data_IF_972197563593
#
_entry.id   IF_972197563593
#
_cell.length_a   1.000
_cell.length_b   1.000
_cell.length_c   1.000
_cell.angle_alpha   90.00
_cell.angle_beta   90.00
_cell.angle_gamma   90.00
#
_symmetry.space_group_name_H-M   'P 1'
#
loop_
_entity.id
_entity.type
_entity.pdbx_description
1 polymer ?
#
# COMPACT_ATOMS: atom_id res chain seq x y z
N UNK A 1 47.05 -5.36 57.83
CA UNK A 1 45.67 -6.46 57.58
C UNK A 1 44.64 -6.15 56.91
N UNK A 2 44.19 -6.67 55.79
CA UNK A 2 42.73 -6.54 54.89
C UNK A 2 42.73 -6.21 53.56
N UNK A 3 43.80 -6.45 52.36
CA UNK A 3 43.26 -7.41 51.26
C UNK A 3 42.82 -7.65 50.92
N UNK A 4 41.76 -7.97 49.60
CA UNK A 4 41.54 -8.60 48.70
C UNK A 4 40.02 -9.61 49.18
N UNK A 5 38.88 -9.53 48.80
CA UNK A 5 37.36 -10.18 48.09
C UNK A 5 36.88 -9.57 47.19
N UNK A 6 37.49 -9.46 45.82
CA UNK A 6 36.46 -8.60 45.00
C UNK A 6 35.76 -9.94 44.46
N UNK A 7 34.99 -9.92 44.30
CA UNK A 7 33.75 -10.82 44.02
C UNK A 7 32.79 -9.81 42.24
N UNK A 8 33.46 -10.61 41.49
CA UNK A 8 32.63 -10.18 39.93
C UNK A 8 31.73 -10.75 40.16
N UNK A 9 30.54 -9.97 39.87
CA UNK A 9 29.18 -10.41 40.10
C UNK A 9 29.16 -10.11 38.06
N UNK A 10 28.92 -11.34 37.30
CA UNK A 10 29.01 -11.25 36.24
C UNK A 10 27.06 -11.37 35.67
N UNK A 11 26.96 -9.72 35.91
CA UNK A 11 25.57 -9.49 35.56
C UNK A 11 25.26 -9.13 33.85
N UNK A 12 24.49 -10.59 33.25
CA UNK A 12 24.40 -10.94 32.37
C UNK A 12 23.30 -10.59 31.73
N UNK A 13 22.98 -9.12 31.16
CA UNK A 13 21.81 -8.12 30.86
C UNK A 13 21.81 -8.79 29.51
N UNK A 14 20.74 -9.51 29.36
CA UNK A 14 19.51 -9.83 27.95
C UNK A 14 18.46 -8.47 28.08
N UNK A 15 18.83 -7.89 27.40
CA UNK A 15 17.95 -6.78 26.87
C UNK A 15 17.44 -7.67 26.04
N UNK A 16 16.28 -8.23 26.20
CA UNK A 16 14.98 -8.21 25.70
C UNK A 16 14.63 -6.98 24.76
N UNK A 17 15.11 -6.52 23.61
CA UNK A 17 14.34 -4.93 23.27
C UNK A 17 12.91 -6.02 22.15
N UNK A 18 12.20 -5.96 23.09
CA UNK A 18 10.53 -5.87 22.48
C UNK A 18 10.33 -4.91 21.81
N UNK A 19 10.10 -4.83 20.54
CA UNK A 19 9.97 -4.20 19.92
C UNK A 19 8.18 -3.95 20.13
N UNK A 20 7.42 -2.96 20.34
CA UNK A 20 6.07 -3.14 19.90
C UNK A 20 6.13 -3.02 18.33
N UNK A 21 5.15 -4.13 17.70
CA UNK A 21 4.49 -4.23 16.30
C UNK A 21 3.51 -3.39 16.63
N UNK A 22 4.60 -2.27 15.51
CA UNK A 22 3.79 -1.11 14.89
C UNK A 22 3.07 -1.28 13.59
N UNK A 23 1.56 -1.45 14.41
CA UNK A 23 0.46 -1.94 13.52
C UNK A 23 0.56 -0.83 11.68
N UNK A 24 1.12 -1.39 10.99
CA UNK A 24 1.09 -0.97 9.64
C UNK A 24 -0.19 -0.93 9.32
N UNK A 25 -0.75 -0.43 7.93
CA UNK A 25 -2.25 -0.30 7.81
C UNK A 25 -2.44 -0.27 5.95
N UNK A 26 -3.68 0.48 5.77
CA UNK A 26 -3.96 0.47 4.43
C UNK A 26 -3.53 1.09 3.52
N UNK A 27 -3.38 1.12 2.13
CA UNK A 27 -3.77 1.47 0.85
C UNK A 27 -5.31 1.96 0.60
N UNK A 28 -5.40 3.52 0.42
CA UNK A 28 -6.39 4.04 -0.43
C UNK A 28 -5.78 3.80 -1.80
N UNK A 29 -7.28 4.22 -2.67
CA UNK A 29 -6.81 4.61 -4.52
C UNK A 29 -7.87 5.42 -4.76
N UNK A 30 -7.53 6.47 -5.15
CA UNK A 30 -8.55 7.56 -5.35
C UNK A 30 -8.23 8.10 -6.65
N UNK A 31 -8.66 8.13 -8.18
CA UNK A 31 -8.84 8.77 -9.02
C UNK A 31 -9.67 9.90 -9.36
N UNK A 32 -8.67 10.97 -9.19
CA UNK A 32 -9.56 12.25 -9.49
C UNK A 32 -8.70 13.20 -10.41
N UNK A 33 -9.93 13.81 -11.33
CA UNK A 33 -9.49 14.64 -11.95
C UNK A 33 -9.36 16.15 -10.91
N UNK A 34 -7.66 16.33 -10.55
CA UNK A 34 -7.35 17.43 -9.80
C UNK A 34 -7.52 18.93 -9.79
N UNK A 35 -9.41 19.17 -11.07
CA UNK A 35 -9.39 20.71 -11.20
C UNK A 35 -8.81 21.65 -9.73
N UNK A 36 -7.75 22.46 -10.41
CA UNK A 36 -7.43 23.70 -9.47
C UNK A 36 -6.92 23.12 -8.03
N UNK A 37 -6.21 22.07 -7.78
CA UNK A 37 -5.91 21.32 -6.39
C UNK A 37 -4.80 22.25 -6.16
N UNK A 38 -4.01 22.88 -6.79
CA UNK A 38 -2.81 23.61 -6.37
C UNK A 38 -3.10 25.00 -6.75
N UNK A 39 -3.99 25.76 -6.95
CA UNK A 39 -3.98 27.62 -6.85
C UNK A 39 -4.84 27.71 -5.80
N UNK A 40 -4.82 26.90 -4.78
CA UNK A 40 -5.41 27.14 -3.13
C UNK A 40 -6.68 28.35 -2.47
N UNK A 41 -7.14 28.40 -3.90
CA UNK A 41 -8.33 29.62 -3.60
C UNK A 41 -9.53 29.16 -2.77
N UNK A 42 -9.42 27.68 -2.77
CA UNK A 42 -10.64 26.99 -2.42
C UNK A 42 -11.79 26.92 -2.52
N UNK A 43 -12.27 27.77 -4.10
CA UNK A 43 -13.25 27.73 -4.95
C UNK A 43 -13.87 26.30 -5.20
N UNK A 44 -14.93 26.17 -4.99
CA UNK A 44 -15.95 24.58 -4.90
C UNK A 44 -16.49 24.66 -6.46
N UNK A 45 -15.95 25.36 -7.63
CA UNK A 45 -16.59 25.01 -8.72
C UNK A 45 -15.91 23.93 -9.10
N UNK A 46 -17.40 22.64 -9.24
CA UNK A 46 -17.49 21.86 -9.26
C UNK A 46 -17.36 21.78 -11.41
N UNK A 47 -16.02 21.50 -11.67
CA UNK A 47 -16.08 21.47 -13.31
C UNK A 47 -16.11 19.91 -13.78
N UNK A 48 -17.00 19.42 -14.16
CA UNK A 48 -17.02 18.59 -14.73
C UNK A 48 -15.66 18.32 -15.86
N UNK A 49 -14.82 17.23 -15.69
CA UNK A 49 -14.22 17.20 -16.83
C UNK A 49 -14.94 16.49 -18.12
N UNK A 50 -14.64 17.04 -19.21
CA UNK A 50 -15.25 16.74 -20.44
C UNK A 50 -14.39 15.66 -20.61
N UNK A 51 -14.36 14.57 -20.43
CA UNK A 51 -13.63 13.19 -20.98
C UNK A 51 -14.96 11.85 -20.64
N UNK A 52 -15.80 11.25 -20.67
CA UNK A 52 -16.18 10.50 -20.32
C UNK A 52 -15.35 9.00 -20.16
N UNK A 53 -15.20 8.40 -18.66
CA UNK A 53 -14.44 7.26 -18.92
C UNK A 53 -15.92 6.05 -19.20
N UNK A 54 -15.45 5.05 -20.38
CA UNK A 54 -16.55 4.52 -21.03
C UNK A 54 -16.28 2.86 -20.45
N UNK A 55 -15.07 2.96 -19.48
CA UNK A 55 -15.02 1.52 -18.83
C UNK A 55 -13.82 1.54 -18.21
N UNK A 56 -13.93 1.12 -16.57
CA UNK A 56 -13.27 1.14 -15.83
C UNK A 56 -12.56 -0.57 -16.09
N UNK A 57 -10.92 -1.08 -15.93
CA UNK A 57 -10.94 -2.41 -15.79
C UNK A 57 -9.61 -2.02 -14.77
N UNK A 58 -10.13 -3.23 -13.39
CA UNK A 58 -9.67 -2.81 -12.39
C UNK A 58 -8.83 -3.80 -11.95
N UNK A 59 -7.60 -4.17 -11.63
CA UNK A 59 -6.77 -5.75 -12.03
C UNK A 59 -6.15 -5.25 -10.21
N UNK A 60 -6.61 -6.10 -8.61
CA UNK A 60 -5.73 -6.47 -8.22
C UNK A 60 -4.78 -7.09 -7.60
N UNK A 61 -3.78 -7.42 -7.83
CA UNK A 61 -2.66 -8.62 -8.25
C UNK A 61 -2.25 -8.49 -6.32
N UNK A 62 -2.66 -9.30 -5.62
CA UNK A 62 -2.34 -9.47 -4.44
C UNK A 62 -0.94 -10.68 -4.53
N UNK A 63 -1.15 -11.18 -5.09
CA UNK A 63 0.21 -12.56 -5.29
C UNK A 63 1.41 -12.47 -4.23
N UNK A 64 1.68 -11.11 -4.34
CA UNK A 64 3.33 -10.46 -3.81
C UNK A 64 3.50 -10.94 -2.65
N UNK A 65 1.93 -10.41 -1.81
CA UNK A 65 1.86 -10.60 -0.45
C UNK A 65 1.87 -11.72 0.51
N UNK A 66 2.49 -12.75 0.12
CA UNK A 66 3.18 -14.40 0.35
C UNK A 66 4.38 -14.19 0.66
N UNK A 67 5.28 -13.39 -0.06
CA UNK A 67 6.43 -12.80 0.13
C UNK A 67 7.14 -11.73 0.71
N UNK A 68 5.50 -10.82 1.67
CA UNK A 68 5.93 -10.06 2.10
C UNK A 68 5.82 -8.43 1.09
N UNK A 69 6.03 -8.89 -0.18
CA UNK A 69 6.40 -7.83 -1.16
C UNK A 69 5.21 -6.66 -1.41
N UNK A 70 5.20 -5.61 -1.87
CA UNK A 70 4.05 -4.70 -2.28
C UNK A 70 2.66 -5.43 -3.54
N UNK A 71 1.56 -5.23 -2.83
CA UNK A 71 0.76 -5.60 -4.07
C UNK A 71 0.35 -4.58 -5.45
N UNK A 72 0.49 -5.17 -6.22
CA UNK A 72 0.56 -4.43 -7.69
C UNK A 72 -0.93 -3.89 -8.00
N UNK A 73 -1.15 -2.70 -8.29
CA UNK A 73 -2.79 -2.31 -8.70
C UNK A 73 -2.74 -1.94 -10.07
N UNK A 74 -3.25 -2.44 -10.91
CA UNK A 74 -3.41 -1.56 -12.63
C UNK A 74 -5.37 -1.37 -12.82
N UNK A 75 -4.64 0.07 -12.77
CA UNK A 75 -6.77 0.26 -13.50
C UNK A 75 -6.28 0.91 -15.01
N UNK A 76 -7.12 0.17 -15.84
CA UNK A 76 -7.19 1.06 -17.48
C UNK A 76 -8.52 1.50 -17.42
N UNK A 77 -8.25 2.77 -17.54
CA UNK A 77 -9.68 3.63 -18.12
C UNK A 77 -9.87 3.82 -19.71
N UNK A 78 -10.72 3.25 -19.96
CA UNK A 78 -11.26 3.79 -21.71
C UNK A 78 -11.76 4.84 -21.57
N UNK A 79 -11.34 6.14 -22.15
CA UNK A 79 -11.65 7.26 -22.00
C UNK A 79 -11.85 7.87 -23.51
N UNK A 80 -13.30 8.59 -23.59
CA UNK A 80 -13.79 9.19 -24.50
C UNK A 80 -13.84 10.69 -24.53
N UNK A 81 -12.74 11.84 -25.21
CA UNK A 81 -13.24 12.84 -25.94
C UNK A 81 -13.73 13.50 -26.67
N UNK A 82 -15.55 13.34 -26.90
CA UNK A 82 -16.22 14.16 -27.62
C UNK A 82 -16.35 15.54 -27.64
N UNK A 83 -14.89 16.59 -27.79
CA UNK A 83 -14.90 17.57 -27.81
C UNK A 83 -14.22 17.93 -29.17
N UNK A 84 -15.33 18.08 -30.19
CA UNK A 84 -15.20 18.35 -31.76
C UNK A 84 -14.65 19.88 -32.03
N UNK A 85 -15.10 20.80 -31.56
CA UNK A 85 -14.61 22.13 -31.85
C UNK A 85 -14.35 22.84 -30.26
N UNK A 86 -13.14 23.89 -29.96
CA UNK A 86 -13.49 24.35 -28.86
C UNK A 86 -11.81 25.30 -28.39
N UNK A 87 -11.64 26.25 -28.22
CA UNK A 87 -10.62 27.05 -28.11
C UNK A 87 -9.87 25.72 -27.08
N UNK A 88 -8.69 25.47 -27.24
CA UNK A 88 -7.96 25.35 -26.49
C UNK A 88 -7.44 26.23 -25.54
N UNK A 89 -7.51 26.57 -23.67
CA UNK A 89 -6.99 27.60 -23.47
C UNK A 89 -5.43 27.72 -23.49
N UNK A 90 -5.17 28.92 -24.48
CA UNK A 90 -4.39 29.60 -24.82
C UNK A 90 -3.75 29.66 -26.07
N UNK A 91 -4.43 28.71 -26.87
CA UNK A 91 -4.07 28.25 -28.27
C UNK A 91 -5.25 27.97 -29.44
N UNK A 92 -5.24 28.55 -30.19
CA UNK A 92 -6.37 29.25 -31.45
C UNK A 92 -6.22 28.34 -32.35
N UNK A 93 -5.32 27.06 -32.62
CA UNK A 93 -5.10 26.54 -34.03
C UNK A 93 -4.91 24.87 -33.63
N UNK A 94 -5.16 24.69 -32.21
CA UNK A 94 -5.04 23.06 -32.08
C UNK A 94 -6.35 21.84 -31.99
N UNK A 95 -6.57 20.80 -32.48
CA UNK A 95 -7.44 20.05 -31.96
C UNK A 95 -7.42 19.73 -30.72
N UNK A 96 -8.94 20.11 -30.03
CA UNK A 96 -9.33 20.53 -28.83
C UNK A 96 -9.56 19.41 -27.65
N UNK A 97 -7.87 19.40 -27.26
CA UNK A 97 -7.57 18.56 -26.69
C UNK A 97 -7.84 18.79 -25.07
N UNK A 98 -8.36 17.94 -24.43
CA UNK A 98 -9.17 18.44 -23.04
C UNK A 98 -7.31 18.00 -22.20
N UNK A 99 -7.31 18.99 -21.30
CA UNK A 99 -6.10 18.50 -20.61
C UNK A 99 -6.67 18.98 -18.89
N UNK A 100 -5.65 17.93 -18.27
CA UNK A 100 -6.09 18.06 -16.87
C UNK A 100 -4.74 17.47 -15.90
N UNK A 101 -4.88 17.98 -14.89
CA UNK A 101 -4.08 17.14 -13.90
C UNK A 101 -4.88 15.90 -13.62
N UNK A 102 -3.96 14.94 -12.90
CA UNK A 102 -4.55 13.39 -12.39
C UNK A 102 -4.01 13.38 -11.29
N UNK A 103 -4.53 12.74 -10.42
CA UNK A 103 -4.20 12.51 -8.79
C UNK A 103 -4.71 11.30 -8.72
N UNK A 104 -3.46 10.17 -8.25
CA UNK A 104 -3.40 8.88 -7.59
C UNK A 104 -3.14 8.92 -6.01
N UNK A 105 -3.93 9.19 -5.38
CA UNK A 105 -3.98 8.80 -3.76
C UNK A 105 -3.56 7.76 -3.03
N UNK A 106 -2.36 7.12 -2.40
CA UNK A 106 -2.25 5.74 -1.89
C UNK A 106 -1.56 6.00 -0.58
N UNK A 107 -1.81 5.81 0.58
CA UNK A 107 -0.75 5.60 1.57
C UNK A 107 -0.08 4.06 1.68
N UNK A 108 1.10 4.28 1.77
CA UNK A 108 1.91 3.04 1.29
C UNK A 108 2.16 2.64 0.09
N UNK A 109 1.98 3.93 -0.91
CA UNK A 109 2.33 3.71 -2.10
C UNK A 109 3.86 3.65 -2.43
N UNK A 110 4.57 2.45 -3.34
CA UNK A 110 6.21 2.55 -3.39
C UNK A 110 6.82 3.28 -4.77
N UNK A 111 5.58 3.20 -5.73
CA UNK A 111 6.15 3.51 -7.15
C UNK A 111 4.43 3.91 -7.62
N UNK A 112 5.00 4.23 -8.98
CA UNK A 112 3.41 4.39 -10.10
C UNK A 112 3.81 4.59 -11.44
N UNK A 113 3.78 4.12 -12.12
CA UNK A 113 3.83 4.43 -14.10
C UNK A 113 1.77 4.75 -14.74
N UNK A 114 1.98 5.45 -15.45
CA UNK A 114 1.04 6.22 -16.31
C UNK A 114 1.25 6.05 -17.57
N UNK A 115 0.35 5.30 -18.41
CA UNK A 115 0.55 5.38 -19.83
C UNK A 115 -0.88 5.78 -20.67
N UNK A 116 -0.92 6.28 -21.19
CA UNK A 116 -1.77 7.09 -22.33
C UNK A 116 -1.60 6.09 -24.08
N UNK A 117 -2.40 5.60 -24.25
CA UNK A 117 -2.36 4.78 -25.76
C UNK A 117 -0.90 4.41 -25.81
N UNK A 118 -0.15 3.84 -24.89
CA UNK A 118 1.27 2.80 -24.91
C UNK A 118 2.04 4.20 -24.23
N UNK A 119 1.89 5.23 -24.92
CA UNK A 119 2.70 6.12 -24.60
C UNK A 119 2.97 6.41 -22.41
N UNK A 120 4.14 6.38 -22.29
CA UNK A 120 4.48 6.53 -21.06
C UNK A 120 4.30 8.35 -20.95
N UNK A 121 3.70 8.53 -19.78
CA UNK A 121 3.07 9.77 -18.63
C UNK A 121 4.36 10.03 -17.67
N UNK A 122 4.63 11.32 -17.73
CA UNK A 122 5.67 11.74 -16.86
C UNK A 122 5.01 11.78 -15.48
N UNK A 123 4.89 10.48 -14.65
CA UNK A 123 5.02 10.56 -13.25
C UNK A 123 5.16 11.29 -12.07
N UNK A 124 4.68 11.95 -11.71
CA UNK A 124 5.52 13.12 -9.80
C UNK A 124 4.73 12.33 -8.78
N UNK A 125 5.76 12.05 -7.80
CA UNK A 125 5.69 11.60 -6.62
C UNK A 125 5.08 12.98 -6.42
N UNK A 126 4.16 13.15 -5.09
CA UNK A 126 3.49 14.44 -4.45
C UNK A 126 2.90 13.96 -2.74
N UNK A 127 2.37 14.95 -1.83
CA UNK A 127 1.70 14.31 -0.84
C UNK A 127 0.74 15.72 -0.76
N UNK A 128 -0.62 15.37 0.59
CA UNK A 128 -1.37 15.43 0.43
C UNK A 128 -1.90 16.07 2.32
N UNK A 129 -1.57 16.84 2.45
CA UNK A 129 -2.06 16.99 4.55
C UNK A 129 -3.14 16.38 4.71
N UNK A 130 -4.24 16.27 4.21
CA UNK A 130 -5.17 15.49 4.65
C UNK A 130 -6.20 14.97 3.37
N UNK A 131 -7.04 14.02 3.43
CA UNK A 131 -7.70 13.61 2.06
C UNK A 131 -9.22 14.40 2.49
N UNK A 132 -9.56 14.64 1.65
CA UNK A 132 -11.06 15.25 1.60
C UNK A 132 -11.81 14.33 2.24
N UNK A 133 -12.83 14.70 2.74
CA UNK A 133 -14.24 13.87 3.32
C UNK A 133 -14.64 12.34 2.51
N UNK A 134 -14.98 12.99 1.08
CA UNK A 134 -15.76 11.88 0.13
C UNK A 134 -14.29 10.87 -0.47
N UNK A 135 -13.20 11.34 -0.26
CA UNK A 135 -11.83 10.29 -0.47
C UNK A 135 -11.79 9.41 0.59
N UNK A 136 -12.19 9.61 1.64
CA UNK A 136 -12.23 8.88 2.88
C UNK A 136 -12.34 7.53 2.64
N UNK A 137 -11.82 6.15 2.67
CA UNK A 137 -12.20 5.29 2.80
C UNK A 137 -13.13 5.12 4.16
N UNK A 138 -14.52 3.93 4.02
CA UNK A 138 -14.85 3.63 5.04
C UNK A 138 -13.59 2.89 6.02
N UNK A 139 -14.16 3.27 7.55
CA UNK A 139 -14.20 3.16 8.74
C UNK A 139 -13.49 1.79 8.81
N UNK A 140 -14.77 0.71 8.17
CA UNK A 140 -14.53 -0.78 8.29
C UNK A 140 -14.32 -1.51 7.38
N UNK A 141 -14.33 -2.86 6.70
CA UNK A 141 -14.29 -3.82 5.80
C UNK A 141 -14.73 -5.17 6.48
N UNK A 142 -15.52 -5.86 5.82
CA UNK A 142 -15.98 -7.13 6.21
C UNK A 142 -14.67 -8.32 6.52
N UNK A 143 -14.98 -9.06 7.35
CA UNK A 143 -14.15 -9.77 8.04
C UNK A 143 -13.77 -11.29 6.91
N UNK A 144 -12.90 -11.89 6.70
CA UNK A 144 -13.16 -13.23 6.00
C UNK A 144 -13.77 -14.34 6.92
N UNK A 145 -14.38 -14.27 7.97
CA UNK A 145 -15.04 -15.22 8.77
C UNK A 145 -16.56 -14.65 9.40
N UNK A 146 -16.70 -13.50 8.52
CA UNK A 146 -17.80 -12.78 8.68
C UNK A 146 -17.40 -11.79 10.00
N UNK A 147 -18.26 -10.77 10.74
CA UNK A 147 -18.35 -9.52 10.72
C UNK A 147 -17.00 -8.14 9.76
N UNK A 148 -16.75 -7.52 10.82
CA UNK A 148 -16.28 -6.43 10.39
C UNK A 148 -14.72 -6.26 11.24
N UNK A 149 -13.75 -6.00 10.48
CA UNK A 149 -12.25 -5.01 10.96
C UNK A 149 -12.15 -3.86 10.63
N UNK A 150 -11.32 -2.83 11.34
CA UNK A 150 -10.93 -1.94 11.25
C UNK A 150 -10.34 -1.53 9.89
N UNK A 151 -10.58 -1.04 8.93
CA UNK A 151 -9.76 -0.13 8.23
C UNK A 151 -8.58 0.59 8.66
N UNK A 152 -7.51 0.22 9.50
CA UNK A 152 -6.31 1.42 9.85
C UNK A 152 -5.43 1.45 8.43
N UNK A 153 -5.32 2.99 8.35
CA UNK A 153 -4.43 3.50 7.21
C UNK A 153 -2.78 3.18 7.31
N UNK A 154 -1.97 2.73 6.27
CA UNK A 154 -0.47 2.89 5.88
C UNK A 154 0.13 4.17 6.82
N UNK A 155 0.32 4.00 7.74
CA UNK A 155 1.73 4.56 8.22
C UNK A 155 2.89 4.12 7.33
N UNK A 156 3.25 4.94 6.47
CA UNK A 156 4.73 4.83 6.19
C UNK A 156 5.48 5.36 7.26
N UNK A 157 7.45 5.23 7.05
CA UNK A 157 7.62 6.16 8.26
C UNK A 157 7.96 7.47 6.78
N UNK A 158 8.00 7.33 5.62
CA UNK A 158 8.22 8.08 5.01
C UNK A 158 7.30 9.35 5.09
N UNK A 159 6.15 8.91 5.14
CA UNK A 159 5.11 10.38 5.35
C UNK A 159 5.14 11.70 5.87
N UNK A 160 5.55 12.65 5.17
CA UNK A 160 6.55 13.76 5.41
C UNK A 160 5.04 14.31 6.52
N UNK A 161 5.62 15.86 7.15
CA UNK A 161 4.83 16.37 8.42
C UNK A 161 4.23 17.25 7.54
N UNK A 162 3.26 17.51 7.46
CA UNK A 162 2.49 18.66 7.17
C UNK A 162 2.11 19.57 8.40
N UNK A 163 2.08 20.70 8.70
CA UNK A 163 2.39 21.57 9.66
C UNK A 163 1.07 21.00 10.51
N UNK A 164 1.00 21.43 11.77
CA UNK A 164 0.13 20.93 12.92
C UNK A 164 0.16 19.77 13.41
N UNK A 165 0.95 18.54 13.24
CA UNK A 165 1.10 17.81 13.63
C UNK A 165 0.43 16.48 12.64
N UNK A 166 0.48 16.73 11.32
CA UNK A 166 -0.72 15.68 10.68
C UNK A 166 0.87 15.15 9.67
N UNK A 167 0.56 13.98 9.08
CA UNK A 167 1.05 13.37 8.24
C UNK A 167 0.52 13.52 6.96
N UNK A 168 1.51 13.90 6.01
CA UNK A 168 1.28 13.89 4.70
C UNK A 168 0.74 12.50 4.12
N UNK A 169 -0.28 12.39 3.08
CA UNK A 169 -0.64 11.15 2.37
C UNK A 169 0.35 11.35 1.17
N UNK A 170 0.94 10.17 0.76
CA UNK A 170 1.28 9.94 -0.67
C UNK A 170 0.66 9.51 -1.61
N UNK A 171 0.71 10.62 -2.79
CA UNK A 171 0.39 10.55 -3.75
C UNK A 171 0.88 10.69 -5.04
N UNK A 172 0.47 9.87 -6.19
CA UNK A 172 1.50 10.92 -7.45
C UNK A 172 0.53 11.86 -8.58
N UNK A 173 0.83 12.45 -9.34
CA UNK A 173 0.16 12.88 -10.02
C UNK A 173 1.15 13.02 -11.51
N UNK A 174 -0.15 13.52 -12.60
CA UNK A 174 0.49 13.33 -13.36
C UNK A 174 -0.28 14.51 -14.61
N UNK A 175 0.01 14.78 -15.50
CA UNK A 175 -0.56 15.72 -16.57
C UNK A 175 -1.41 14.92 -18.03
N UNK A 176 -2.41 14.65 -17.79
CA UNK A 176 -2.65 14.37 -18.86
C UNK A 176 -3.75 15.30 -20.25
N UNK A 177 -3.15 14.93 -20.99
CA UNK A 177 -3.91 15.77 -22.43
C UNK A 177 -4.17 14.76 -23.04
N UNK A 178 -5.90 14.32 -23.61
CA UNK A 178 -6.31 13.47 -24.40
C UNK A 178 -6.56 14.22 -25.34
N UNK A 179 -6.16 14.29 -26.88
CA UNK A 179 -7.29 14.58 -28.03
C UNK A 179 -8.11 14.04 -27.98
N UNK A 180 -8.82 14.53 -29.07
CA UNK A 180 -10.19 14.56 -29.71
C UNK A 180 -10.57 12.74 -29.85
N UNK A 181 -11.63 11.84 -29.25
CA UNK A 181 -11.40 10.45 -29.81
C UNK A 181 -11.31 9.68 -28.61
N UNK A 182 -11.48 8.34 -28.72
CA UNK A 182 -11.26 7.12 -27.69
C UNK A 182 -9.83 6.67 -27.48
N UNK A 183 -9.19 6.77 -25.85
CA UNK A 183 -7.76 6.67 -25.66
C UNK A 183 -8.18 5.40 -24.46
N UNK A 184 -7.08 4.90 -23.86
CA UNK A 184 -6.36 3.93 -23.49
C UNK A 184 -5.40 4.56 -22.42
N UNK A 185 -6.27 4.98 -21.10
CA UNK A 185 -5.25 5.43 -19.94
C UNK A 185 -5.19 4.27 -18.91
N UNK A 186 -3.90 3.81 -18.67
CA UNK A 186 -3.02 2.63 -18.29
C UNK A 186 -2.48 3.48 -16.93
N UNK A 187 -2.98 3.03 -15.29
CA UNK A 187 -1.84 3.23 -14.14
C UNK A 187 -1.64 2.23 -13.35
N UNK A 188 -0.86 1.75 -13.34
CA UNK A 188 -0.44 0.67 -12.79
C UNK A 188 0.98 1.42 -11.43
N UNK A 189 0.46 0.82 -9.93
CA UNK A 189 1.10 1.09 -8.75
C UNK A 189 1.25 0.08 -7.74
N UNK A 190 2.40 0.21 -7.26
CA UNK A 190 2.88 -0.95 -5.94
C UNK A 190 2.43 -0.06 -4.49
N UNK A 191 1.62 -1.04 -3.70
CA UNK A 191 1.02 -0.53 -2.54
C UNK A 191 1.51 -1.04 -1.64
N UNK A 192 1.77 -0.96 -0.45
CA UNK A 192 1.95 -1.92 0.85
C UNK A 192 0.52 -2.21 1.45
N UNK A 193 -0.23 -2.97 1.47
CA UNK A 193 -1.95 -3.22 1.97
C UNK A 193 -1.84 -3.07 3.64
N UNK A 194 -3.12 -3.03 4.58
CA UNK A 194 -2.92 -3.09 5.71
C UNK A 194 -2.64 -4.02 6.27
N UNK A 195 -2.44 -3.90 8.04
CA UNK A 195 -2.51 -4.98 8.52
C UNK A 195 -3.22 -4.75 9.89
N UNK A 196 -4.85 -5.65 9.79
CA UNK A 196 -5.74 -5.99 11.08
C UNK A 196 -5.08 -7.08 11.74
N UNK A 197 -4.80 -6.85 12.97
CA UNK A 197 -3.99 -8.29 13.39
C UNK A 197 -2.98 -8.31 13.13
N UNK A 198 -1.97 -9.73 13.52
CA UNK A 198 -0.87 -10.06 13.43
C UNK A 198 -1.09 -10.34 11.86
N UNK A 199 -2.02 -11.34 11.43
CA UNK A 199 -2.31 -11.66 10.45
C UNK A 199 -3.36 -11.73 9.25
N UNK A 200 -4.08 -10.41 9.54
CA UNK A 200 -5.19 -9.93 8.26
C UNK A 200 -4.67 -9.02 7.51
N UNK A 201 -4.60 -9.00 6.20
CA UNK A 201 -3.96 -7.61 5.21
C UNK A 201 -5.80 -7.08 4.87
N UNK A 202 -5.34 -5.57 4.70
CA UNK A 202 -6.51 -5.06 4.37
C UNK A 202 -6.27 -3.79 3.50
N UNK A 203 -7.62 -3.52 2.37
CA UNK A 203 -6.99 -2.34 1.30
C UNK A 203 -8.30 -2.03 1.26
N UNK A 204 -8.68 -0.46 0.62
CA UNK A 204 -9.88 0.27 0.04
C UNK A 204 -9.49 0.92 -1.05
N UNK A 205 -10.35 0.43 -2.45
CA UNK A 205 -10.19 1.09 -3.64
C UNK A 205 -11.25 2.12 -3.53
N UNK A 206 -11.11 3.26 -3.87
CA UNK A 206 -12.22 4.14 -4.01
C UNK A 206 -12.66 4.62 -5.12
N UNK A 207 -13.86 4.10 -5.79
CA UNK A 207 -14.22 4.74 -7.16
C UNK A 207 -13.85 5.89 -7.40
N UNK A 208 -12.63 7.03 -7.32
CA UNK A 208 -12.63 8.32 -6.78
C UNK A 208 -14.48 8.95 -8.24
N UNK A 209 -14.40 10.01 -8.12
CA UNK A 209 -15.80 10.91 -8.14
C UNK A 209 -16.21 10.68 -9.32
N UNK A 210 -17.15 9.60 -9.59
CA UNK A 210 -17.61 8.95 -10.95
C UNK A 210 -18.17 10.57 -11.70
N UNK A 211 -19.17 11.26 -10.65
CA UNK A 211 -20.33 12.59 -11.02
C UNK A 211 -18.95 13.82 -11.36
N UNK A 212 -17.96 13.32 -11.40
CA UNK A 212 -16.75 14.52 -12.23
C UNK A 212 -16.65 14.26 -13.30
N UNK A 213 -17.00 12.91 -14.00
CA UNK A 213 -16.21 12.84 -15.41
C UNK A 213 -17.97 13.01 -16.35
N UNK A 214 -17.48 13.32 -17.33
CA UNK A 214 -18.37 13.68 -18.24
C UNK A 214 -19.41 12.29 -18.49
N UNK A 215 -18.89 10.95 -18.42
CA UNK A 215 -20.11 9.83 -18.31
C UNK A 215 -18.80 8.64 -17.22
N UNK A 216 -19.27 7.94 -16.98
CA UNK A 216 -19.02 6.85 -16.05
C UNK A 216 -19.81 5.72 -16.31
N UNK A 217 -18.72 4.68 -17.38
CA UNK A 217 -19.44 3.83 -17.92
C UNK A 217 -19.01 2.17 -16.15
N UNK A 218 -19.33 1.02 -17.12
CA UNK A 218 -19.02 -0.38 -16.12
C UNK A 218 -17.74 -0.32 -15.77
N UNK A 219 -17.57 -1.16 -14.31
CA UNK A 219 -16.55 -1.19 -13.92
C UNK A 219 -16.20 -2.94 -13.82
N UNK A 220 -15.39 -3.44 -14.34
CA UNK A 220 -14.86 -5.15 -14.20
C UNK A 220 -13.68 -4.51 -13.27
N UNK A 221 -13.88 -5.60 -12.09
CA UNK A 221 -12.87 -5.90 -10.95
C UNK A 221 -12.83 -7.32 -11.19
N UNK A 222 -11.02 -7.33 -10.94
CA UNK A 222 -10.14 -8.29 -11.50
C UNK A 222 -9.16 -8.39 -9.64
N UNK A 223 -9.53 -9.31 -8.87
CA UNK A 223 -8.57 -9.60 -7.49
C UNK A 223 -7.96 -10.88 -7.81
N UNK A 224 -6.47 -10.76 -7.85
CA UNK A 224 -5.49 -12.40 -7.90
C UNK A 224 -5.13 -12.45 -6.56
N UNK A 225 -5.49 -13.05 -6.13
CA UNK A 225 -5.23 -14.27 -4.51
C UNK A 225 -3.83 -14.49 -4.67
N UNK A 226 -2.97 -14.47 -3.48
CA UNK A 226 -1.99 -15.63 -2.94
C UNK A 226 -2.51 -17.06 -2.80
N UNK A 227 -1.99 -18.14 -3.27
CA UNK A 227 -2.55 -19.28 -3.05
C UNK A 227 -3.26 -19.34 -1.94
N UNK A 228 -4.91 -20.42 -1.87
CA UNK A 228 -5.24 -20.58 -1.01
C UNK A 228 -5.34 -19.49 0.62
N UNK A 229 -5.52 -18.16 0.11
CA UNK A 229 -5.80 -16.89 0.65
C UNK A 229 -7.28 -17.10 1.06
N UNK A 230 -8.12 -16.53 2.05
CA UNK A 230 -9.19 -16.29 2.41
C UNK A 230 -9.55 -14.85 1.88
N UNK A 231 -10.71 -14.42 1.37
CA UNK A 231 -10.39 -12.99 1.33
C UNK A 231 -12.22 -12.77 1.65
N UNK A 232 -11.96 -11.51 2.03
CA UNK A 232 -13.91 -11.07 2.03
C UNK A 232 -13.80 -9.09 1.63
N UNK A 233 -14.88 -9.29 0.69
CA UNK A 233 -14.97 -8.32 -0.35
C UNK A 233 -16.20 -7.67 0.11
N UNK A 234 -16.29 -5.60 -0.10
CA UNK A 234 -17.78 -4.81 0.61
C UNK A 234 -18.71 -5.35 -0.67
N UNK A 235 -18.49 -5.96 -1.77
CA UNK A 235 -19.24 -6.29 -2.96
C UNK A 235 -19.34 -7.76 -3.69
N UNK A 236 -20.43 -8.81 -4.19
CA UNK A 236 -20.30 -9.69 -4.47
C UNK A 236 -19.46 -9.67 -5.37
N UNK A 237 -18.08 -10.73 -5.30
CA UNK A 237 -17.39 -10.79 -6.25
C UNK A 237 -17.18 -12.66 -6.36
N UNK A 238 -17.52 -12.84 -7.64
CA UNK A 238 -17.46 -14.40 -8.00
C UNK A 238 -15.94 -14.97 -8.22
N UNK A 239 -15.68 -16.21 -6.53
CA UNK A 239 -14.47 -16.31 -6.94
C UNK A 239 -14.22 -17.70 -7.32
N UNK A 240 -13.52 -18.04 -8.17
CA UNK A 240 -12.83 -19.11 -8.81
C UNK A 240 -11.55 -19.50 -8.47
N UNK A 241 -10.84 -20.51 -7.42
CA UNK A 241 -9.64 -20.64 -7.25
C UNK A 241 -9.05 -19.79 -6.34
N UNK A 242 -7.88 -19.02 -6.86
CA UNK A 242 -7.10 -17.36 -6.31
C UNK A 242 -8.05 -16.67 -7.10
N UNK A 243 -8.26 -16.59 -7.63
CA UNK A 243 -8.92 -15.21 -8.60
C UNK A 243 -10.72 -14.93 -8.02
N UNK A 244 -10.92 -13.48 -7.70
CA UNK A 244 -12.13 -12.67 -7.64
C UNK A 244 -12.54 -11.91 -8.79
N UNK A 245 -13.65 -12.61 -9.15
CA UNK A 245 -14.07 -11.37 -10.73
C UNK A 245 -15.70 -10.45 -10.09
N UNK A 246 -15.74 -9.65 -11.12
CA UNK A 246 -17.16 -9.18 -11.02
C UNK A 246 -17.51 -8.03 -12.14
N UNK A 247 -18.00 -7.50 -12.20
CA UNK A 247 -18.16 -7.06 -13.56
C UNK A 247 -19.96 -5.93 -13.51
N UNK A 248 -20.05 -4.50 -13.08
CA UNK A 248 -20.88 -3.75 -12.54
C UNK A 248 -21.19 -2.73 -13.90
N UNK A 249 -22.33 -2.88 -14.14
CA UNK A 249 -23.00 -1.55 -15.10
C UNK A 249 -22.90 -0.34 -14.51
N UNK A 250 -23.27 -0.18 -13.42
CA UNK A 250 -23.25 1.26 -12.11
C UNK A 250 -22.40 0.81 -11.02
N UNK A 251 -21.90 1.83 -10.89
CA UNK A 251 -21.11 1.36 -8.96
C UNK A 251 -21.40 1.53 -8.10
N UNK A 252 -21.86 -0.53 -7.65
CA UNK A 252 -22.90 -0.34 -6.32
C UNK A 252 -22.17 0.45 -4.96
N UNK A 253 -21.38 1.05 -5.01
CA UNK A 253 -20.76 1.64 -4.14
C UNK A 253 -19.57 2.67 -4.22
N UNK A 254 -19.02 3.29 -3.11
CA UNK A 254 -18.12 4.36 -3.59
C UNK A 254 -16.47 3.77 -3.70
N UNK A 255 -16.40 2.70 -2.78
CA UNK A 255 -15.22 1.98 -2.41
C UNK A 255 -15.25 0.47 -2.71
N UNK A 256 -14.65 -0.44 -3.03
CA UNK A 256 -13.95 -1.54 -3.12
C UNK A 256 -12.82 -1.78 -1.74
N UNK A 257 -13.57 -2.15 -0.41
CA UNK A 257 -13.01 -2.68 0.66
C UNK A 257 -12.61 -4.21 0.52
N UNK A 258 -11.66 -4.66 0.89
CA UNK A 258 -10.89 -5.91 0.35
C UNK A 258 -10.64 -6.34 1.87
N UNK A 259 -10.45 -7.43 2.28
CA UNK A 259 -9.61 -8.18 3.69
C UNK A 259 -9.08 -9.36 3.19
N UNK A 260 -8.24 -9.57 3.89
CA UNK A 260 -7.42 -11.23 3.49
C UNK A 260 -6.73 -11.86 4.60
N UNK A 261 -6.69 -12.88 4.66
CA UNK A 261 -6.29 -14.02 5.54
C UNK A 261 -5.55 -14.81 4.98
N UNK A 262 -3.97 -15.13 5.59
CA UNK A 262 -3.57 -16.48 4.64
C UNK A 262 -3.89 -17.93 5.52
N UNK A 263 -3.73 -18.70 5.25
CA UNK A 263 -4.21 -20.34 5.37
C UNK A 263 -3.71 -20.57 7.36
N UNK A 264 -4.02 -21.22 7.73
CA UNK A 264 -3.32 -21.51 9.29
C UNK A 264 -2.67 -21.84 9.44
N UNK A 265 -2.27 -23.41 8.30
CA UNK A 265 -1.24 -24.21 8.30
C UNK A 265 -0.24 -23.28 8.22
N UNK A 266 0.19 -22.28 7.14
CA UNK A 266 0.86 -21.83 6.50
C UNK A 266 1.55 -20.47 7.85
N UNK A 267 1.07 -20.48 8.77
CA UNK A 267 1.46 -19.05 9.94
C UNK A 267 2.26 -19.87 11.40
N UNK A 268 3.42 -20.94 10.72
CA UNK A 268 3.77 -21.09 11.59
C UNK A 268 4.76 -20.50 12.40
N UNK A 269 4.91 -18.96 12.83
CA UNK A 269 6.46 -18.22 13.16
C UNK A 269 7.40 -18.91 13.44
N UNK A 270 7.22 -20.22 14.09
CA UNK A 270 8.43 -21.05 14.08
C UNK A 270 9.23 -21.60 13.29
N UNK A 271 8.63 -22.38 11.96
CA UNK A 271 9.56 -22.16 10.97
C UNK A 271 10.44 -21.32 10.04
N UNK A 272 9.42 -19.73 9.84
CA UNK A 272 10.58 -18.92 9.64
C UNK A 272 11.62 -18.20 10.79
N UNK A 273 11.45 -18.86 12.10
CA UNK A 273 12.35 -18.01 13.41
C UNK A 273 13.35 -19.73 13.72
N UNK A 274 12.81 -20.82 13.23
CA UNK A 274 14.08 -21.84 13.62
C UNK A 274 15.09 -22.00 13.29
N UNK A 275 15.88 -21.36 12.06
CA UNK A 275 16.55 -21.33 11.61
C UNK A 275 17.73 -20.28 12.18
N UNK A 276 17.44 -19.14 12.49
CA UNK A 276 17.47 -18.34 13.71
C UNK A 276 18.18 -18.11 15.17
N UNK A 277 17.16 -18.61 15.88
CA UNK A 277 17.00 -19.47 17.07
C UNK A 277 18.54 -20.70 17.22
N UNK A 278 18.21 -21.92 16.04
CA UNK A 278 19.49 -22.55 15.83
C UNK A 278 20.70 -22.36 15.78
N UNK A 279 21.04 -20.79 15.12
CA UNK A 279 22.30 -20.15 14.60
C UNK A 279 22.17 -19.57 15.74
N UNK A 280 21.44 -18.90 16.86
CA UNK A 280 22.19 -17.98 18.08
C UNK A 280 22.01 -19.14 18.97
N UNK A 281 21.38 -20.32 19.02
CA UNK A 281 21.71 -21.32 20.06
C UNK A 281 23.36 -22.23 20.16
N UNK A 282 23.47 -21.98 18.59
CA UNK A 282 25.00 -22.54 18.03
C UNK A 282 25.72 -21.61 18.32
N UNK A 283 25.36 -20.31 18.12
CA UNK A 283 26.47 -19.13 18.53
C UNK A 283 26.61 -19.21 19.89
N UNK A 284 25.70 -19.36 21.23
CA UNK A 284 25.83 -19.51 22.53
C UNK A 284 26.60 -20.64 23.03
N UNK A 285 26.77 -21.64 22.36
CA UNK A 285 27.47 -23.10 22.46
C UNK A 285 28.88 -22.56 22.11
N UNK A 286 28.84 -21.95 21.01
CA UNK A 286 30.32 -22.06 20.79
C UNK A 286 31.36 -20.87 21.17
N UNK A 287 30.83 -20.11 21.73
CA UNK A 287 30.86 -19.34 22.78
C UNK A 287 31.72 -19.23 24.24
N UNK A 288 30.47 -20.62 24.52
CA UNK A 288 30.90 -21.25 25.51
C UNK A 288 31.58 -22.08 26.03
N UNK A 289 32.08 -23.01 24.81
CA UNK A 289 33.07 -23.77 24.66
C UNK A 289 34.38 -23.02 24.45
N UNK A 290 34.50 -22.03 23.89
CA UNK A 290 35.70 -21.39 23.72
C UNK A 290 36.15 -20.34 25.11
N UNK A 291 34.90 -19.88 25.63
CA UNK A 291 35.18 -19.56 27.03
C UNK A 291 35.45 -20.68 28.21
N UNK A 292 35.61 -22.03 27.49
CA UNK A 292 35.86 -22.76 28.86
C UNK A 292 37.05 -23.48 28.31
N UNK A 293 37.24 -23.31 27.01
CA UNK A 293 39.42 -23.96 26.28
C UNK A 293 39.69 -23.04 26.96
N UNK A 294 39.77 -21.70 26.73
CA UNK A 294 40.44 -20.24 27.32
C UNK A 294 41.02 -20.43 29.20
N UNK A 295 39.35 -20.72 29.82
CA UNK A 295 39.59 -21.02 30.65
C UNK A 295 40.52 -21.71 31.70
N UNK A 296 40.05 -22.93 30.89
CA UNK A 296 41.37 -24.48 31.14
C UNK A 296 42.68 -23.75 30.68
N UNK A 297 42.81 -22.86 29.33
CA UNK A 297 44.64 -22.89 29.31
C UNK A 297 45.41 -21.79 30.27
N UNK A 298 44.79 -20.77 30.67
CA UNK A 298 44.97 -19.80 31.71
C UNK A 298 44.92 -20.26 33.18
N UNK A 299 44.20 -21.49 33.75
CA UNK A 299 44.75 -22.51 34.32
C UNK A 299 45.65 -23.28 34.64
N UNK A 300 46.23 -23.44 33.67
CA UNK A 300 48.05 -24.39 33.21
C UNK A 300 48.69 -23.78 33.83
N UNK A 301 49.10 -21.90 33.47
CA UNK A 301 49.75 -21.78 33.44
C UNK A 301 50.26 -21.14 35.30
N UNK A 302 49.36 -21.31 36.03
CA UNK A 302 49.96 -21.43 37.16
C UNK A 302 50.89 -22.59 38.06
N UNK A 303 52.01 -23.34 37.63
CA UNK A 303 52.79 -24.19 38.37
C UNK A 303 54.10 -23.17 38.90
N UNK A 304 53.97 -22.84 40.10
CA UNK A 304 55.05 -22.63 41.07
C UNK A 304 55.46 -21.16 40.87
N UNK A 305 55.03 -20.35 41.89
CA UNK A 305 55.44 -19.24 42.71
C UNK A 305 56.19 -19.66 44.13
N UNK A 306 56.72 -20.88 44.18
CA UNK A 306 57.71 -20.75 45.36
C UNK A 306 58.18 -19.47 46.02
#
# INVERSE_FOLDING_TARGET
MAHSAGRWLVFGAVVGAWFPAVASGNAIAAFDPAGEFFDGDGSDERWAVPLAVERESLVLDLRPLEDEAPARVTAEYRLRNDRRDGPSFGDMRGPATTRTWVLFVAPGMVDAEAQLDERELFVAPTALCGLRPEWRPPAEVPAPDGGVLPLRAAVTPRARWCGAGRRAVEAFRFHLAVPPGEHVLRVTYHLEPGRAGAAQRTLAYVFGHSDRWAGFGPVEVEVRLPPFWRAAASFPLRRDGDRLTSSFETLPATSLELSLRPPPERWNPWERRLPWIVAAAGLVLLLGLLGTAVFRELGRERPGRR
#
